data_IF_278083001725
#
_entry.id   IF_278083001725
#
_cell.length_a   1.000
_cell.length_b   1.000
_cell.length_c   1.000
_cell.angle_alpha   90.00
_cell.angle_beta   90.00
_cell.angle_gamma   90.00
#
_symmetry.space_group_name_H-M   'P 1'
#
loop_
_entity.id
_entity.type
_entity.pdbx_description
1 polymer ?
#
# COMPACT_ATOMS: atom_id res chain seq x y z
N UNK A 1 42.31 -57.22 39.14
CA UNK A 1 41.62 -55.95 39.63
C UNK A 1 41.39 -54.91 38.86
N UNK A 2 40.19 -54.74 38.80
CA UNK A 2 39.46 -53.65 38.16
C UNK A 2 39.80 -53.56 36.64
N UNK A 3 38.25 -53.38 36.01
CA UNK A 3 36.84 -52.84 35.95
C UNK A 3 37.94 -51.38 34.51
N UNK A 4 36.48 -50.72 34.03
CA UNK A 4 35.35 -51.30 33.75
C UNK A 4 34.39 -50.69 32.56
N UNK A 5 33.44 -50.74 32.02
CA UNK A 5 32.25 -49.88 31.62
C UNK A 5 32.54 -49.04 30.55
N UNK A 6 31.84 -49.33 29.01
CA UNK A 6 31.56 -48.03 28.21
C UNK A 6 30.65 -48.35 27.09
N UNK A 7 29.06 -48.55 28.03
CA UNK A 7 28.06 -48.65 26.83
C UNK A 7 28.04 -47.28 26.10
N UNK A 8 27.69 -47.27 25.03
CA UNK A 8 26.95 -46.46 24.07
C UNK A 8 25.85 -47.08 23.23
N UNK A 9 24.55 -47.39 23.39
CA UNK A 9 23.65 -48.05 22.78
C UNK A 9 23.61 -47.23 21.19
N UNK A 10 23.12 -48.50 20.62
CA UNK A 10 22.63 -48.05 19.11
C UNK A 10 21.00 -47.96 19.43
N UNK A 11 20.33 -46.29 18.89
CA UNK A 11 18.92 -45.74 18.56
C UNK A 11 19.18 -44.73 17.83
N UNK A 12 18.43 -44.36 16.45
CA UNK A 12 17.32 -44.93 16.41
C UNK A 12 17.04 -43.84 14.90
N UNK A 13 16.34 -44.47 14.15
CA UNK A 13 15.98 -43.77 12.59
C UNK A 13 15.01 -42.39 13.14
N UNK A 14 15.14 -41.78 12.68
CA UNK A 14 14.16 -40.49 12.56
C UNK A 14 13.74 -39.70 11.43
N UNK A 15 12.92 -40.08 10.62
CA UNK A 15 12.51 -39.68 9.18
C UNK A 15 13.34 -37.86 8.95
N UNK A 16 13.86 -38.27 8.12
CA UNK A 16 14.36 -36.62 7.27
C UNK A 16 12.77 -35.58 6.85
N UNK A 17 11.77 -35.40 8.02
CA UNK A 17 10.82 -34.41 7.63
C UNK A 17 11.25 -33.51 6.52
N UNK A 18 11.36 -33.57 5.16
CA UNK A 18 11.84 -32.48 4.30
C UNK A 18 10.94 -31.51 4.75
N UNK A 19 11.67 -30.38 4.84
CA UNK A 19 10.80 -29.12 5.36
C UNK A 19 10.35 -28.67 4.09
N UNK A 20 9.07 -28.66 4.04
CA UNK A 20 7.75 -28.16 3.69
C UNK A 20 8.14 -26.51 3.95
N UNK A 21 8.42 -25.98 3.44
CA UNK A 21 9.18 -23.99 3.82
C UNK A 21 7.23 -23.68 4.14
N UNK A 22 6.99 -23.67 5.35
CA UNK A 22 5.84 -22.97 5.74
C UNK A 22 6.25 -21.60 5.23
N UNK A 23 5.15 -21.52 4.29
CA UNK A 23 4.43 -20.40 2.91
C UNK A 23 3.88 -19.89 4.53
N UNK A 24 4.35 -18.81 4.93
CA UNK A 24 4.18 -17.91 5.90
C UNK A 24 3.10 -16.79 5.30
N UNK A 25 2.08 -16.26 6.09
CA UNK A 25 1.02 -15.65 4.77
C UNK A 25 1.76 -14.58 4.27
N UNK A 26 1.54 -14.74 2.75
CA UNK A 26 2.20 -13.84 1.82
C UNK A 26 2.15 -12.32 2.09
N UNK A 27 2.77 -11.54 1.57
CA UNK A 27 2.65 -9.77 1.82
C UNK A 27 1.56 -9.32 1.60
N UNK A 28 0.94 -8.26 2.15
CA UNK A 28 0.28 -7.22 1.80
C UNK A 28 1.11 -5.88 0.84
N UNK A 29 0.60 -6.27 -0.52
CA UNK A 29 1.38 -5.41 -0.84
C UNK A 29 -0.05 -4.35 -1.36
N UNK A 30 0.66 -2.66 -1.25
CA UNK A 30 -0.40 -1.37 -1.25
C UNK A 30 -0.07 -0.71 -1.75
N UNK A 31 -0.89 0.00 -3.35
CA UNK A 31 0.05 1.23 -4.04
C UNK A 31 -1.00 2.52 -3.54
N UNK A 32 0.20 3.57 -3.40
CA UNK A 32 0.24 5.05 -2.94
C UNK A 32 0.15 5.86 -3.99
N UNK A 33 -0.11 6.56 -3.89
CA UNK A 33 -0.73 7.85 -5.26
C UNK A 33 -0.77 9.20 -4.72
N UNK A 34 -0.68 9.19 -3.02
CA UNK A 34 -1.24 10.27 -2.37
C UNK A 34 -2.59 10.82 -2.44
N UNK A 35 -3.20 10.39 -3.18
CA UNK A 35 -5.08 10.42 -3.31
C UNK A 35 -5.44 9.77 -2.26
N UNK A 36 -7.29 10.39 -2.23
CA UNK A 36 -7.79 10.21 -1.19
C UNK A 36 -8.21 8.37 -0.86
N UNK A 37 -7.94 7.82 -2.85
CA UNK A 37 -8.57 6.72 -2.29
C UNK A 37 -7.48 6.09 -2.35
N UNK A 38 -6.07 6.05 -2.42
CA UNK A 38 -5.00 5.90 -2.20
C UNK A 38 -4.80 5.36 -0.54
N UNK A 39 -4.90 6.69 0.56
CA UNK A 39 -4.80 6.77 2.03
C UNK A 39 -6.07 5.88 2.19
N UNK A 40 -6.87 5.81 1.42
CA UNK A 40 -8.11 5.08 2.23
C UNK A 40 -7.79 3.10 1.94
N UNK A 41 -6.76 3.12 1.03
CA UNK A 41 -6.23 1.73 0.38
C UNK A 41 -5.16 1.47 1.67
N UNK A 42 -4.21 2.31 1.90
CA UNK A 42 -2.83 2.35 2.67
C UNK A 42 -3.49 2.06 4.37
N UNK A 43 -4.58 2.37 4.96
CA UNK A 43 -5.56 2.19 5.84
C UNK A 43 -5.84 0.83 6.32
N UNK A 44 -6.63 0.33 4.96
CA UNK A 44 -7.15 -0.54 4.83
C UNK A 44 -6.24 -2.21 4.90
N UNK A 45 -5.21 -1.94 4.04
CA UNK A 45 -4.06 -2.70 4.00
C UNK A 45 -3.32 -2.87 5.71
N UNK A 46 -2.89 -1.60 6.51
CA UNK A 46 -2.82 -1.37 7.62
C UNK A 46 -3.60 -2.45 8.53
N UNK A 47 -4.60 -2.30 8.77
CA UNK A 47 -5.61 -2.93 9.35
C UNK A 47 -5.46 -4.45 9.68
N UNK A 48 -5.66 -4.61 7.81
CA UNK A 48 -5.25 -6.13 7.80
C UNK A 48 -3.85 -6.75 8.31
N UNK A 49 -2.86 -5.81 7.74
CA UNK A 49 -1.60 -6.53 8.27
C UNK A 49 -1.38 -6.53 9.69
N UNK A 50 -1.93 -5.59 10.59
CA UNK A 50 -2.15 -5.78 11.62
C UNK A 50 -2.87 -6.63 12.43
N UNK A 51 -3.94 -7.21 11.81
CA UNK A 51 -5.11 -7.91 12.81
C UNK A 51 -4.47 -9.56 11.69
N UNK A 52 -3.48 -10.04 10.96
CA UNK A 52 -3.25 -11.03 10.54
C UNK A 52 -1.46 -11.27 10.35
N UNK A 53 -0.40 -10.41 10.78
CA UNK A 53 1.12 -10.10 11.29
C UNK A 53 1.30 -10.49 9.98
N UNK A 54 0.70 -9.95 8.76
CA UNK A 54 1.50 -10.23 7.34
C UNK A 54 2.28 -8.66 6.80
N UNK A 55 3.25 -8.96 6.80
CA UNK A 55 4.54 -8.18 6.69
C UNK A 55 3.31 -7.08 5.34
N UNK A 56 3.68 -5.63 5.51
CA UNK A 56 3.23 -4.43 4.50
C UNK A 56 4.28 -3.53 3.46
N UNK A 57 3.71 -4.00 2.54
CA UNK A 57 4.59 -3.53 1.53
C UNK A 57 4.04 -2.22 0.72
N UNK A 58 4.56 -0.85 1.07
CA UNK A 58 4.12 0.49 0.23
C UNK A 58 4.30 0.47 -0.69
N UNK A 59 4.13 0.44 -1.80
CA UNK A 59 4.44 0.92 -2.64
C UNK A 59 4.45 2.31 -4.00
N UNK A 60 4.98 2.99 -4.56
CA UNK A 60 4.74 4.35 -5.02
C UNK A 60 5.37 4.17 -6.22
N UNK A 61 4.65 3.99 -7.22
CA UNK A 61 5.20 3.84 -8.78
C UNK A 61 5.64 5.49 -8.99
N UNK A 62 6.67 5.90 -9.74
CA UNK A 62 6.71 7.36 -10.43
C UNK A 62 7.59 7.38 -11.61
N UNK A 63 7.41 8.14 -12.35
CA UNK A 63 8.01 8.38 -13.50
C UNK A 63 8.16 9.59 -14.07
N UNK A 64 8.92 10.01 -14.92
CA UNK A 64 9.63 11.17 -15.10
C UNK A 64 8.12 12.02 -15.89
N UNK A 65 8.04 13.41 -15.59
CA UNK A 65 6.84 13.80 -16.17
C UNK A 65 6.21 13.72 -17.93
N UNK A 66 7.65 13.70 -18.47
CA UNK A 66 7.24 12.97 -19.85
C UNK A 66 7.27 11.96 -19.98
N UNK A 67 6.96 10.62 -19.17
CA UNK A 67 7.29 9.84 -19.26
C UNK A 67 8.22 9.17 -19.50
N UNK A 68 8.73 7.73 -19.54
CA UNK A 68 10.30 7.15 -19.36
C UNK A 68 10.78 6.90 -20.84
N UNK A 69 9.33 7.60 -22.14
CA UNK A 69 10.35 7.43 -23.31
C UNK A 69 10.48 8.98 -23.71
N UNK A 70 9.95 10.15 -23.62
CA UNK A 70 10.40 11.10 -23.00
C UNK A 70 11.57 11.67 -22.69
N UNK A 71 11.81 10.72 -21.46
CA UNK A 71 13.25 10.74 -20.53
C UNK A 71 14.21 10.21 -21.34
N UNK A 72 14.31 9.05 -22.15
CA UNK A 72 15.63 8.24 -22.91
C UNK A 72 15.39 8.84 -23.57
N UNK A 73 14.52 10.22 -24.62
CA UNK A 73 15.17 11.26 -25.77
C UNK A 73 15.94 12.42 -25.51
N UNK A 74 15.63 12.84 -23.86
CA UNK A 74 16.82 13.58 -23.34
C UNK A 74 16.90 13.45 -21.81
N UNK A 75 18.22 12.42 -21.42
CA UNK A 75 18.17 12.26 -19.86
C UNK A 75 19.24 13.45 -19.38
N UNK A 76 18.22 13.37 -18.12
CA UNK A 76 18.86 14.36 -17.07
C UNK A 76 18.53 13.97 -15.41
N UNK A 77 19.85 13.73 -15.36
CA UNK A 77 20.25 12.64 -14.41
C UNK A 77 19.84 13.52 -12.87
N UNK A 78 19.80 14.72 -12.74
CA UNK A 78 20.14 15.60 -11.79
C UNK A 78 18.22 15.68 -11.72
N UNK A 79 17.47 16.15 -12.75
CA UNK A 79 15.68 15.84 -13.05
C UNK A 79 15.55 14.81 -12.52
N UNK A 80 15.99 13.51 -12.86
CA UNK A 80 15.88 12.48 -12.11
C UNK A 80 15.48 12.25 -10.97
N UNK A 81 16.93 12.47 -10.38
CA UNK A 81 16.85 12.75 -8.84
C UNK A 81 16.06 13.36 -7.67
N UNK A 82 15.66 14.69 -8.69
CA UNK A 82 14.17 15.53 -7.93
C UNK A 82 13.44 14.85 -8.38
N UNK A 83 12.46 14.36 -8.83
CA UNK A 83 11.75 13.60 -9.23
C UNK A 83 11.28 11.80 -8.25
N UNK A 84 12.58 11.47 -8.24
CA UNK A 84 12.79 10.05 -7.36
C UNK A 84 12.43 10.64 -5.75
N UNK A 85 13.08 11.77 -5.13
CA UNK A 85 13.47 12.40 -3.98
C UNK A 85 11.47 13.02 -3.90
N UNK A 86 11.10 13.71 -4.72
CA UNK A 86 9.82 14.37 -4.79
C UNK A 86 8.71 12.91 -4.40
N UNK A 87 8.90 12.36 -5.32
CA UNK A 87 8.45 10.51 -5.09
C UNK A 87 8.68 9.97 -3.64
N UNK A 88 9.41 10.12 -2.91
CA UNK A 88 9.88 9.51 -1.26
C UNK A 88 9.14 10.45 -0.80
N UNK A 89 9.06 11.83 -0.82
CA UNK A 89 8.27 12.91 -0.03
C UNK A 89 7.01 12.64 -0.02
N UNK A 90 6.89 12.15 -1.62
CA UNK A 90 5.13 11.84 -1.17
C UNK A 90 4.52 10.04 -0.76
N UNK A 91 5.55 9.39 -0.57
CA UNK A 91 5.32 8.29 0.10
C UNK A 91 5.19 8.55 1.98
N UNK A 92 6.18 9.32 1.96
CA UNK A 92 6.17 9.61 3.04
C UNK A 92 5.15 10.34 3.77
N UNK A 93 4.76 11.67 3.13
CA UNK A 93 3.51 12.31 3.39
C UNK A 93 2.51 11.66 3.53
N UNK A 94 2.46 10.60 2.62
CA UNK A 94 0.76 9.46 2.56
C UNK A 94 0.51 8.61 4.07
N UNK A 95 2.13 8.21 4.53
CA UNK A 95 2.20 7.56 5.91
C UNK A 95 2.00 8.95 7.25
N UNK A 96 2.18 9.82 6.69
CA UNK A 96 1.90 10.98 7.91
C UNK A 96 0.64 11.31 7.88
N UNK A 97 0.16 12.12 6.62
CA UNK A 97 -1.58 11.79 6.61
C UNK A 97 -2.62 10.70 6.86
N UNK A 98 -1.89 9.27 6.95
CA UNK A 98 -2.48 7.97 6.94
C UNK A 98 -2.82 7.69 8.40
N UNK A 99 -1.72 7.70 9.17
CA UNK A 99 -1.50 7.25 10.63
C UNK A 99 -0.51 8.61 11.51
N UNK A 100 0.09 9.35 10.92
CA UNK A 100 0.73 10.44 11.65
C UNK A 100 2.52 9.99 12.07
N UNK A 101 2.78 8.77 10.96
CA UNK A 101 4.03 8.18 11.15
C UNK A 101 3.84 6.64 10.28
N UNK A 102 4.44 6.07 11.19
CA UNK A 102 4.02 4.59 11.37
C UNK A 102 2.85 3.89 11.80
N UNK A 103 2.19 3.08 10.54
CA UNK A 103 0.44 2.37 10.95
C UNK A 103 1.14 1.41 12.75
N UNK A 104 -0.18 1.61 13.34
CA UNK A 104 0.43 1.39 14.35
C UNK A 104 -0.36 -0.49 14.81
N UNK A 105 0.65 -1.29 15.24
CA UNK A 105 0.15 -2.53 15.48
C UNK A 105 1.18 -3.30 14.27
N UNK A 106 1.60 -2.69 12.81
CA UNK A 106 2.22 -3.26 11.97
C UNK A 106 3.61 -3.83 12.57
N UNK A 107 3.87 -4.73 12.59
CA UNK A 107 5.50 -5.17 12.57
C UNK A 107 6.66 -4.93 12.08
N UNK A 108 5.78 -5.58 10.49
CA UNK A 108 6.86 -5.01 9.26
C UNK A 108 6.32 -4.18 8.42
N UNK A 109 6.50 -3.05 7.70
CA UNK A 109 6.55 -1.46 7.21
C UNK A 109 7.78 -1.45 6.18
N UNK A 110 7.43 -2.34 4.86
CA UNK A 110 8.32 -1.21 3.97
C UNK A 110 7.87 -0.66 3.10
N UNK A 111 8.41 0.64 2.38
CA UNK A 111 8.46 1.78 1.82
C UNK A 111 8.97 2.13 0.47
N UNK A 112 8.19 1.29 -0.42
CA UNK A 112 9.33 1.30 -2.00
C UNK A 112 8.82 1.92 -2.67
N UNK A 113 9.79 2.75 -3.31
CA UNK A 113 9.72 3.33 -4.69
C UNK A 113 10.25 2.28 -5.97
N UNK A 114 9.37 2.85 -7.39
CA UNK A 114 9.60 1.85 -8.42
C UNK A 114 9.71 3.23 -9.41
N UNK A 115 10.79 3.13 -10.12
CA UNK A 115 9.92 3.97 -11.32
C UNK A 115 9.56 2.83 -12.30
N UNK A 116 8.04 3.23 -12.81
CA UNK A 116 7.79 2.70 -13.44
C UNK A 116 6.37 2.96 -13.74
N UNK A 117 5.47 2.36 -14.33
CA UNK A 117 4.15 2.93 -14.64
C UNK A 117 3.24 2.30 -13.01
N UNK A 118 1.88 2.84 -13.04
CA UNK A 118 1.86 2.24 -11.57
C UNK A 118 1.57 0.40 -11.56
N UNK A 119 0.70 0.52 -12.57
CA UNK A 119 0.39 -0.80 -12.78
C UNK A 119 1.16 -2.01 -12.73
N UNK A 120 1.85 -2.01 -13.82
CA UNK A 120 3.51 -2.98 -13.94
C UNK A 120 3.78 -2.61 -12.24
N UNK A 121 4.58 -1.69 -11.56
CA UNK A 121 4.94 -1.75 -10.60
C UNK A 121 4.52 -2.18 -9.69
N UNK A 122 3.05 -2.30 -9.74
CA UNK A 122 2.32 -3.21 -8.43
C UNK A 122 1.90 -4.52 -8.70
N UNK A 123 2.04 -4.93 -9.88
CA UNK A 123 1.62 -6.06 -10.13
C UNK A 123 3.35 -6.76 -10.34
N UNK A 124 4.54 -6.22 -10.74
CA UNK A 124 5.32 -6.80 -10.34
C UNK A 124 6.00 -7.21 -9.02
N UNK A 125 5.47 -6.46 -8.32
CA UNK A 125 6.24 -6.18 -6.75
C UNK A 125 4.87 -7.22 -5.97
N UNK A 126 3.98 -7.83 -6.52
CA UNK A 126 2.71 -8.29 -6.17
C UNK A 126 2.58 -9.50 -6.78
N UNK A 127 3.52 -10.19 -7.30
CA UNK A 127 4.10 -11.36 -7.89
C UNK A 127 3.30 -13.06 -7.49
N UNK A 128 3.96 -12.88 -6.21
CA UNK A 128 3.50 -14.41 -5.44
C UNK A 128 2.00 -14.43 -4.97
N UNK A 129 1.49 -15.76 -5.44
CA UNK A 129 -0.17 -15.68 -5.13
C UNK A 129 -0.12 -15.86 -3.57
N UNK A 130 0.38 -15.74 -2.61
CA UNK A 130 0.10 -15.84 -1.25
C UNK A 130 0.05 -14.25 -1.11
N UNK A 131 0.17 -13.50 -2.03
CA UNK A 131 0.63 -11.92 -1.83
C UNK A 131 -1.04 -11.67 -1.75
N UNK A 132 -1.41 -10.53 -1.57
CA UNK A 132 -2.69 -9.53 -1.19
C UNK A 132 -2.39 -8.37 -2.00
N UNK A 133 -2.88 -7.86 -3.26
CA UNK A 133 -2.46 -6.06 -3.81
C UNK A 133 -3.80 -5.79 -3.13
N UNK A 134 -3.31 -4.10 -2.59
CA UNK A 134 -4.65 -3.65 -2.15
C UNK A 134 -4.86 -2.10 -2.66
N UNK A 135 -5.52 -1.76 -3.79
CA UNK A 135 -5.74 -0.65 -4.60
C UNK A 135 -6.82 0.36 -3.95
N UNK A 136 -6.53 1.51 -3.97
CA UNK A 136 -7.59 2.68 -3.92
C UNK A 136 -8.31 2.79 -5.27
N UNK A 137 -9.75 2.89 -5.47
CA UNK A 137 -10.54 3.09 -6.35
C UNK A 137 -11.17 4.19 -6.34
N UNK A 138 -11.36 4.99 -7.07
CA UNK A 138 -12.21 6.58 -6.78
C UNK A 138 -13.69 6.12 -7.57
N UNK A 139 -14.44 6.48 -6.92
CA UNK A 139 -16.03 5.99 -7.38
C UNK A 139 -16.42 6.85 -8.42
N UNK A 140 -17.16 5.69 -9.08
CA UNK A 140 -17.67 5.94 -10.55
C UNK A 140 -18.68 6.89 -10.41
N UNK A 141 -18.20 8.32 -10.81
CA UNK A 141 -19.50 8.98 -11.25
C UNK A 141 -20.13 8.69 -12.69
N UNK A 142 -19.48 7.93 -12.97
CA UNK A 142 -20.28 7.28 -14.33
C UNK A 142 -20.04 5.82 -14.25
N UNK A 143 -21.24 5.09 -14.18
CA UNK A 143 -20.98 3.38 -14.40
C UNK A 143 -19.99 2.84 -15.22
N UNK A 144 -19.15 1.68 -14.56
CA UNK A 144 -18.39 0.69 -15.08
C UNK A 144 -16.52 1.43 -15.65
N UNK A 145 -16.68 2.72 -16.28
CA UNK A 145 -16.11 3.70 -16.85
C UNK A 145 -14.85 4.13 -15.54
N UNK A 146 -15.77 4.34 -14.44
CA UNK A 146 -14.80 4.97 -13.31
C UNK A 146 -13.62 4.44 -12.88
N UNK A 147 -12.97 3.08 -13.05
CA UNK A 147 -11.92 1.85 -12.88
C UNK A 147 -11.03 3.09 -13.72
N UNK A 148 -9.84 3.81 -12.63
CA UNK A 148 -8.76 4.46 -13.54
C UNK A 148 -7.90 3.30 -13.91
N UNK A 149 -7.28 3.97 -15.10
CA UNK A 149 -6.27 2.91 -16.16
C UNK A 149 -5.19 2.33 -15.25
N UNK A 150 -4.85 2.50 -13.87
CA UNK A 150 -4.00 1.77 -13.31
C UNK A 150 -4.76 0.39 -12.43
N UNK A 151 -5.84 0.68 -12.01
CA UNK A 151 -6.76 -0.29 -11.59
C UNK A 151 -7.84 -1.29 -12.02
N UNK A 152 -7.94 -0.88 -13.34
CA UNK A 152 -8.47 -1.59 -14.50
C UNK A 152 -7.59 -2.64 -14.89
N UNK A 153 -6.02 -2.32 -15.04
CA UNK A 153 -4.95 -3.22 -15.43
C UNK A 153 -4.55 -4.02 -14.72
N UNK A 154 -4.62 -3.44 -13.27
CA UNK A 154 -4.31 -4.67 -12.51
C UNK A 154 -4.97 -5.35 -11.80
N UNK A 155 -6.60 -5.54 -12.27
CA UNK A 155 -7.39 -6.63 -11.64
C UNK A 155 -7.65 -7.30 -12.57
N UNK A 156 -6.64 -6.68 -14.23
CA UNK A 156 -6.91 -8.09 -15.37
C UNK A 156 -6.11 -8.92 -15.72
N UNK A 157 -4.53 -7.95 -14.39
CA UNK A 157 -3.01 -8.74 -14.90
C UNK A 157 -2.35 -8.92 -13.74
N UNK A 158 -3.12 -8.75 -12.58
CA UNK A 158 -2.33 -9.09 -11.45
C UNK A 158 -2.33 -10.68 -10.88
N UNK A 159 -1.11 -11.58 -10.92
CA UNK A 159 -1.53 -12.69 -10.53
C UNK A 159 -2.29 -13.28 -8.87
N UNK A 160 -2.07 -12.23 -8.25
CA UNK A 160 -2.27 -12.45 -6.71
C UNK A 160 -4.05 -11.75 -6.35
N UNK A 161 -4.29 -12.21 -5.62
CA UNK A 161 -6.07 -11.68 -4.51
C UNK A 161 -5.51 -10.18 -4.86
N UNK A 162 -6.97 -9.48 -5.65
CA UNK A 162 -6.75 -7.79 -5.24
C UNK A 162 -7.94 -7.28 -4.03
N UNK A 163 -7.46 -6.47 -3.76
CA UNK A 163 -8.57 -5.39 -2.61
C UNK A 163 -8.48 -4.65 -2.82
N UNK A 164 -10.04 -4.06 -3.73
CA UNK A 164 -10.23 -2.89 -4.00
C UNK A 164 -11.08 -1.70 -2.79
N UNK A 165 -10.27 -0.78 -2.72
CA UNK A 165 -10.71 0.45 -1.13
C UNK A 165 -11.39 1.55 -2.31
N UNK A 166 -12.83 1.63 -2.00
CA UNK A 166 -13.48 2.95 -2.53
C UNK A 166 -12.99 4.05 -1.72
N UNK A 167 -13.04 5.16 -2.44
CA UNK A 167 -12.56 6.33 -2.15
C UNK A 167 -13.59 7.02 -0.62
N UNK A 168 -13.10 7.56 0.37
CA UNK A 168 -14.27 7.85 1.43
C UNK A 168 -15.07 9.10 0.18
N UNK A 169 -16.96 8.52 0.62
CA UNK A 169 -17.46 9.51 0.03
C UNK A 169 -17.64 10.62 0.71
N UNK A 170 -17.52 11.70 0.17
CA UNK A 170 -18.18 12.89 0.68
C UNK A 170 -19.67 13.03 0.37
N UNK A 171 -20.33 13.63 1.07
CA UNK A 171 -21.76 14.33 0.61
C UNK A 171 -21.83 14.89 -0.06
N UNK A 172 -21.68 15.15 -1.61
CA UNK A 172 -21.66 16.32 -2.47
C UNK A 172 -22.15 17.80 -1.81
N UNK A 173 -23.50 17.36 -0.96
CA UNK A 173 -23.77 18.48 -0.42
C UNK A 173 -22.68 19.42 0.87
N UNK A 174 -21.65 18.72 1.19
CA UNK A 174 -20.87 19.03 1.96
C UNK A 174 -19.59 19.99 1.11
N UNK A 175 -19.49 19.84 -0.10
CA UNK A 175 -18.78 20.32 -0.97
C UNK A 175 -19.44 21.68 -1.25
N UNK A 176 -20.84 21.92 -1.08
CA UNK A 176 -21.12 23.09 -1.00
C UNK A 176 -21.15 24.27 -0.51
N UNK A 177 -21.49 23.29 1.03
CA UNK A 177 -21.72 23.72 2.26
C UNK A 177 -20.27 23.92 2.68
N UNK A 178 -18.79 23.80 2.51
CA UNK A 178 -17.49 24.06 2.49
C UNK A 178 -17.64 25.00 1.68
N UNK A 179 -17.89 25.49 0.40
CA UNK A 179 -17.64 26.64 -0.21
C UNK A 179 -17.82 27.83 0.29
N UNK A 180 -18.97 28.01 1.46
CA UNK A 180 -19.51 28.88 1.80
C UNK A 180 -19.52 28.78 3.37
N UNK A 181 -18.44 27.53 3.56
CA UNK A 181 -18.06 27.31 5.27
C UNK A 181 -17.19 28.56 5.73
N UNK A 182 -16.81 29.47 6.69
CA UNK A 182 -16.40 30.73 7.27
C UNK A 182 -15.81 30.07 8.17
N UNK A 183 -14.56 30.43 8.95
CA UNK A 183 -13.01 30.19 9.63
C UNK A 183 -14.47 29.85 11.14
N UNK A 184 -15.54 31.15 11.54
CA UNK A 184 -16.55 30.68 12.26
C UNK A 184 -17.10 29.10 12.68
N UNK A 185 -17.60 28.68 11.30
CA UNK A 185 -18.19 27.37 11.21
C UNK A 185 -17.32 26.35 11.96
N UNK A 186 -16.15 26.27 12.26
CA UNK A 186 -14.73 25.69 12.63
C UNK A 186 -14.29 25.91 13.98
N UNK A 187 -14.68 26.60 14.57
CA UNK A 187 -14.10 26.89 16.11
C UNK A 187 -14.86 26.20 16.87
N UNK A 188 -14.24 25.68 18.14
CA UNK A 188 -15.40 25.52 19.27
C UNK A 188 -16.02 25.84 20.25
N UNK A 189 -17.30 25.91 20.21
CA UNK A 189 -17.74 26.98 20.65
C UNK A 189 -18.96 28.05 19.61
N UNK A 190 -19.11 27.85 18.31
CA UNK A 190 -19.87 28.33 17.74
C UNK A 190 -21.46 27.72 17.77
N UNK A 191 -22.47 28.82 18.29
CA UNK A 191 -23.83 28.74 18.80
C UNK A 191 -24.65 29.09 17.37
N UNK A 192 -25.37 28.07 16.36
CA UNK A 192 -25.77 28.35 15.07
C UNK A 192 -26.75 28.67 15.72
N UNK A 193 -26.80 30.28 15.40
CA UNK A 193 -28.28 31.11 15.24
C UNK A 193 -28.23 31.08 13.82
N UNK A 194 -29.31 29.86 13.38
CA UNK A 194 -29.66 29.95 11.90
C UNK A 194 -30.71 31.21 12.36
N UNK A 195 -30.12 31.92 11.50
CA UNK A 195 -31.12 33.08 10.83
C UNK A 195 -32.00 32.79 9.66
N UNK A 196 -33.61 32.50 10.03
CA UNK A 196 -34.50 32.93 8.92
C UNK A 196 -34.46 33.42 7.75
#
# INVERSE_FOLDING_TARGET
>A
MSGGYGAAGRRGATAGTSGGGAVGPGRLVVGVSGSLASLAALRAAAREAAGTGRPLLAVLAWEPPEGEAGYMLRPARIWAENWRREARARLDRAFDEAFGGDPPGVADVERRLVRDRSWRALCATADRPDDRLVIGVRGARWGLFGRGGTARRVLTRARCPVLTVPAPRFPVLLRTRLRHARAVHFLPGGSGRAAV
#
